data_IF_745613086078
#
_entry.id   IF_745613086078
#
_cell.length_a   1.000
_cell.length_b   1.000
_cell.length_c   1.000
_cell.angle_alpha   90.00
_cell.angle_beta   90.00
_cell.angle_gamma   90.00
#
_symmetry.space_group_name_H-M   'P 1'
#
loop_
_entity.id
_entity.type
_entity.pdbx_description
1 polymer ?
#
# COMPACT_ATOMS: atom_id res chain seq x y z
N UNK A 1 -1.82 6.22 -6.60
CA UNK A 1 -0.73 6.71 -7.20
C UNK A 1 -1.67 8.06 -7.77
N UNK A 2 -0.63 9.58 -8.10
CA UNK A 2 -1.41 10.36 -7.80
C UNK A 2 -1.93 11.04 -6.79
N UNK A 3 -1.76 11.83 -5.98
CA UNK A 3 -2.97 12.29 -4.48
C UNK A 3 -3.56 13.10 -5.08
N UNK A 4 -4.15 13.87 -6.40
CA UNK A 4 -5.10 13.90 -6.34
C UNK A 4 -6.40 12.94 -6.80
N UNK A 5 -5.95 11.90 -7.70
CA UNK A 5 -7.09 10.52 -7.34
C UNK A 5 -6.95 10.00 -6.12
N UNK A 6 -6.34 9.79 -5.17
CA UNK A 6 -6.35 9.18 -3.76
C UNK A 6 -7.00 10.43 -2.95
N UNK A 7 -7.05 11.18 -3.40
CA UNK A 7 -8.08 12.38 -2.54
C UNK A 7 -9.78 12.41 -3.63
N UNK A 8 -9.84 12.39 -4.24
CA UNK A 8 -11.13 12.16 -5.20
C UNK A 8 -11.74 10.83 -4.16
N UNK A 9 -10.98 9.66 -4.69
CA UNK A 9 -11.44 8.34 -4.10
C UNK A 9 -11.25 8.19 -3.38
N UNK A 10 -10.87 8.43 -1.66
CA UNK A 10 -10.58 8.54 -0.95
C UNK A 10 -11.36 7.58 -0.13
N UNK A 11 -12.58 7.67 0.17
CA UNK A 11 -13.70 6.83 0.66
C UNK A 11 -13.61 5.14 0.17
N UNK A 12 -13.26 5.74 -1.20
CA UNK A 12 -13.49 4.00 -2.35
C UNK A 12 -12.38 3.47 -1.36
N UNK A 13 -11.12 4.37 -2.09
CA UNK A 13 -10.10 2.93 -1.39
C UNK A 13 -10.16 2.72 0.01
N UNK A 14 -10.55 3.30 0.87
CA UNK A 14 -10.81 2.86 2.20
C UNK A 14 -11.18 1.80 2.47
N UNK A 15 -12.54 1.11 2.01
CA UNK A 15 -13.20 0.15 1.68
C UNK A 15 -12.74 -0.95 0.25
N UNK A 16 -11.90 -0.61 -0.17
CA UNK A 16 -11.59 -1.59 -1.65
C UNK A 16 -11.20 -3.38 -1.19
N UNK A 17 -10.42 -3.10 -0.12
CA UNK A 17 -9.64 -4.39 0.32
C UNK A 17 -9.91 -4.85 1.33
N UNK A 18 -11.44 -4.90 1.91
CA UNK A 18 -11.79 -5.64 2.99
C UNK A 18 -11.64 -7.36 2.73
N UNK A 19 -11.53 -7.83 1.59
CA UNK A 19 -11.16 -8.85 1.41
C UNK A 19 -9.92 -9.41 1.68
N UNK A 20 -9.09 -8.60 2.47
CA UNK A 20 -7.13 -8.81 2.27
C UNK A 20 -7.14 -9.14 4.10
N UNK A 21 -6.88 -10.21 4.18
CA UNK A 21 -6.71 -10.13 5.87
C UNK A 21 -5.64 -9.19 6.30
N UNK A 22 -4.63 -8.60 5.70
CA UNK A 22 -3.55 -7.62 5.52
C UNK A 22 -3.15 -6.87 4.30
N UNK A 23 -3.16 -5.64 4.66
CA UNK A 23 -3.29 -4.35 3.99
C UNK A 23 -1.60 -3.50 4.23
N UNK A 24 -0.78 -3.22 3.11
CA UNK A 24 0.75 -2.32 3.66
C UNK A 24 -0.08 -1.21 2.38
N UNK A 25 0.21 -0.16 3.15
CA UNK A 25 -0.15 1.03 2.31
C UNK A 25 1.17 2.12 1.50
N UNK A 26 1.95 1.48 0.81
CA UNK A 26 3.01 1.97 0.37
C UNK A 26 3.28 3.77 -0.13
N UNK A 27 3.72 4.49 0.05
CA UNK A 27 3.83 6.24 -0.71
C UNK A 27 3.31 6.64 -1.88
N UNK A 28 2.61 7.18 -1.34
CA UNK A 28 1.12 7.83 -2.74
C UNK A 28 2.36 8.06 -3.61
N UNK A 29 2.59 7.19 -4.51
CA UNK A 29 3.78 7.77 -6.01
C UNK A 29 2.69 9.23 -6.46
N UNK A 30 3.49 9.99 -6.44
CA UNK A 30 3.14 11.90 -6.93
C UNK A 30 3.23 11.58 -8.28
N UNK A 31 4.07 10.68 -9.39
CA UNK A 31 4.18 10.75 -10.95
C UNK A 31 4.72 12.76 -11.09
N UNK A 32 3.30 13.38 -11.18
CA UNK A 32 4.05 15.10 -11.44
C UNK A 32 3.56 16.05 -10.75
N UNK A 33 2.48 15.28 -9.45
CA UNK A 33 1.92 16.21 -8.82
C UNK A 33 3.02 16.56 -7.45
N UNK A 34 2.85 17.94 -6.84
CA UNK A 34 3.21 18.14 -5.84
C UNK A 34 2.17 17.87 -4.22
N UNK A 35 2.80 17.60 -3.36
CA UNK A 35 2.10 17.30 -2.22
C UNK A 35 1.75 18.21 -1.90
N UNK A 36 0.15 18.53 -1.22
CA UNK A 36 -0.56 19.93 -0.75
C UNK A 36 -1.11 19.09 0.35
N UNK A 37 -0.62 17.88 1.48
CA UNK A 37 -0.89 17.59 2.41
C UNK A 37 -2.33 17.01 2.75
N UNK A 38 -3.24 16.77 1.78
CA UNK A 38 -4.32 17.14 1.55
C UNK A 38 -5.00 15.24 2.16
N UNK A 39 -3.73 14.52 1.53
CA UNK A 39 -3.88 13.09 1.65
C UNK A 39 -2.34 12.66 1.72
N UNK A 40 -2.57 11.56 2.23
CA UNK A 40 -0.98 10.47 2.61
C UNK A 40 -1.69 9.13 2.48
N UNK A 41 -0.59 8.13 2.51
CA UNK A 41 -0.76 7.02 3.10
C UNK A 41 -0.81 6.31 4.47
N UNK A 42 -0.97 7.32 4.91
CA UNK A 42 -1.13 7.16 6.67
C UNK A 42 -2.48 7.61 6.66
N UNK A 43 -3.28 8.69 6.50
CA UNK A 43 -4.55 8.39 6.55
C UNK A 43 -5.29 7.41 5.98
N UNK A 44 -5.13 7.36 4.72
CA UNK A 44 -5.56 6.53 4.02
C UNK A 44 -5.87 4.86 4.61
N UNK A 45 -4.43 4.42 5.79
CA UNK A 45 -4.67 3.44 6.21
C UNK A 45 -5.26 3.32 7.93
N UNK A 46 -5.16 4.56 7.83
CA UNK A 46 -5.82 4.94 9.55
C UNK A 46 -7.49 4.83 8.95
N UNK A 47 -8.01 5.61 7.99
CA UNK A 47 -9.31 5.51 7.59
C UNK A 47 -9.69 4.20 7.25
N UNK A 48 -8.86 3.09 6.61
CA UNK A 48 -9.19 1.87 6.50
C UNK A 48 -9.20 1.08 7.08
N UNK A 49 -8.58 1.29 8.93
CA UNK A 49 -8.43 0.28 9.69
C UNK A 49 -10.25 1.10 10.48
N UNK A 50 -10.34 2.24 10.72
CA UNK A 50 -11.23 2.39 10.68
C UNK A 50 -12.86 1.53 10.09
N UNK A 51 -12.34 1.47 8.74
CA UNK A 51 -13.34 0.49 8.31
C UNK A 51 -13.53 -1.22 8.77
N UNK A 52 -13.05 -2.02 9.40
CA UNK A 52 -12.56 -3.09 9.53
C UNK A 52 -11.21 -3.34 9.02
N UNK A 53 -10.88 -2.92 7.80
CA UNK A 53 -9.51 -3.18 7.11
C UNK A 53 -7.93 -3.12 7.89
N UNK A 54 -7.54 -4.66 8.11
CA UNK A 54 -6.36 -4.41 9.05
C UNK A 54 -5.06 -3.88 7.99
N UNK A 55 -4.62 -2.00 8.23
CA UNK A 55 -3.67 -1.73 7.25
C UNK A 55 -3.09 -1.13 8.44
N UNK A 56 -1.67 -0.53 7.05
CA UNK A 56 -0.41 -0.28 7.68
C UNK A 56 0.23 0.77 6.39
N UNK A 57 0.43 2.13 6.64
CA UNK A 57 1.35 2.48 5.74
C UNK A 57 2.44 1.75 6.08
N UNK A 58 3.50 1.83 4.96
CA UNK A 58 5.16 1.57 5.36
C UNK A 58 5.49 2.00 4.24
N UNK A 59 6.80 2.53 4.56
CA UNK A 59 8.07 2.81 2.89
C UNK A 59 8.30 1.47 2.67
N UNK A 60 8.82 1.17 1.11
CA UNK A 60 9.02 0.26 0.23
C UNK A 60 9.86 -0.25 0.80
N UNK A 61 11.15 -0.42 1.42
CA UNK A 61 12.17 -0.67 2.12
C UNK A 61 11.47 -1.66 3.58
N UNK A 62 10.22 -0.72 4.42
CA UNK A 62 9.63 -1.88 5.37
C UNK A 62 8.49 -2.78 4.65
N UNK A 63 8.47 -2.23 3.32
CA UNK A 63 6.85 -3.77 2.87
C UNK A 63 7.85 -4.39 2.29
N UNK A 64 9.26 -4.65 1.78
CA UNK A 64 10.26 -5.34 1.47
C UNK A 64 10.84 -6.35 2.75
N UNK A 65 10.94 -6.03 3.59
CA UNK A 65 11.43 -6.55 4.83
C UNK A 65 9.87 -7.44 5.38
N UNK A 66 9.13 -6.75 5.57
CA UNK A 66 7.44 -7.17 6.20
C UNK A 66 7.80 -8.74 5.15
N UNK A 67 7.44 -8.61 3.63
CA UNK A 67 7.42 -9.74 2.81
C UNK A 67 8.46 -10.78 3.03
N UNK A 68 10.00 -10.29 3.36
CA UNK A 68 10.35 -11.28 4.17
C UNK A 68 10.56 -12.44 4.69
N UNK A 69 9.90 -11.56 6.18
CA UNK A 69 9.71 -11.83 7.72
C UNK A 69 8.42 -12.84 8.17
N UNK A 70 7.47 -11.87 7.60
CA UNK A 70 6.05 -11.92 8.19
C UNK A 70 5.19 -13.37 7.45
N UNK A 71 5.17 -13.41 5.97
CA UNK A 71 4.09 -14.11 5.23
C UNK A 71 5.03 -15.86 5.84
N UNK A 72 3.89 -16.48 5.85
CA UNK A 72 3.91 -18.17 6.15
C UNK A 72 3.48 -19.16 5.09
N UNK A 73 4.37 -20.18 5.15
CA UNK A 73 3.90 -21.17 3.87
C UNK A 73 2.14 -21.21 3.51
N UNK A 74 1.96 -21.30 2.33
CA UNK A 74 0.35 -20.92 2.34
C UNK A 74 0.04 -19.43 1.43
N UNK A 75 0.30 -18.33 2.49
CA UNK A 75 0.45 -17.05 2.38
C UNK A 75 0.40 -16.75 1.04
N UNK A 76 -0.91 -15.99 -0.14
CA UNK A 76 -0.79 -15.37 -1.25
C UNK A 76 -0.16 -13.56 -0.86
N UNK A 77 0.91 -13.53 -1.80
CA UNK A 77 1.54 -12.19 -1.32
C UNK A 77 0.75 -11.43 -2.82
N UNK A 78 0.23 -9.96 -2.71
CA UNK A 78 0.03 -9.68 -4.04
C UNK A 78 0.69 -8.46 -3.63
N UNK A 79 1.36 -7.85 -4.79
CA UNK A 79 1.54 -5.89 -5.11
C UNK A 79 0.62 -5.72 -5.85
N UNK A 80 0.55 -4.82 -5.95
CA UNK A 80 -0.67 -3.98 -6.36
C UNK A 80 -0.77 -2.38 -6.95
N UNK A 81 -0.55 -2.08 -8.01
CA UNK A 81 -0.84 -0.44 -8.48
C UNK A 81 0.16 -0.07 -10.04
N UNK A 82 0.72 1.35 -10.03
CA UNK A 82 1.15 1.68 -10.61
C UNK A 82 2.45 2.99 -9.63
N UNK A 83 3.66 2.97 -10.56
CA UNK A 83 4.79 3.12 -10.16
C UNK A 83 5.52 2.36 -9.74
N UNK A 84 6.10 2.84 -8.61
CA UNK A 84 7.39 1.70 -7.96
C UNK A 84 7.32 0.72 -7.10
N UNK A 85 6.09 0.30 -6.85
CA UNK A 85 5.35 -0.98 -6.18
C UNK A 85 5.91 -2.06 -6.88
N UNK A 86 6.06 -1.85 -8.51
CA UNK A 86 6.77 -3.73 -9.10
C UNK A 86 8.04 -3.79 -8.33
N UNK A 87 8.91 -2.87 -8.08
CA UNK A 87 10.35 -2.84 -7.56
C UNK A 87 10.62 -3.73 -6.55
N UNK A 88 9.38 -3.29 -5.64
CA UNK A 88 9.01 -4.53 -4.68
C UNK A 88 9.10 -6.43 -5.21
N UNK A 89 8.04 -6.78 -6.07
CA UNK A 89 7.87 -7.83 -6.60
C UNK A 89 9.11 -8.18 -7.10
N UNK A 90 10.00 -7.53 -7.90
CA UNK A 90 11.21 -7.98 -8.50
C UNK A 90 11.89 -8.19 -7.36
N UNK A 91 12.56 -7.46 -6.35
CA UNK A 91 13.43 -8.05 -5.13
C UNK A 91 13.12 -8.87 -4.45
N UNK A 92 11.61 -9.34 -4.38
CA UNK A 92 11.22 -10.45 -3.70
C UNK A 92 11.61 -11.87 -4.30
N UNK A 93 11.14 -11.84 -5.72
CA UNK A 93 11.78 -12.98 -6.69
C UNK A 93 12.90 -13.48 -6.74
N UNK A 94 13.87 -12.28 -6.98
CA UNK A 94 15.56 -11.93 -6.96
C UNK A 94 16.40 -12.53 -5.62
N UNK A 95 15.25 -12.28 -4.53
CA UNK A 95 16.25 -13.02 -3.59
C UNK A 95 15.91 -14.79 -3.36
N UNK A 96 15.65 -15.47 -4.86
CA UNK A 96 15.35 -16.73 -4.90
C UNK A 96 17.01 -17.19 -4.95
#
# INVERSE_FOLDING_TARGET
>A
HLYSRTRDLFEEFSTAFTDADEVLIAPIYAAREADDGSVSSALLAERANGNGTRARAATFAEIERIFQTEPSAGDVVMTMGAGDIYKVADALVSHK
#
